data_IF_747599471505
#
_entry.id   IF_747599471505
#
_cell.length_a   1.000
_cell.length_b   1.000
_cell.length_c   1.000
_cell.angle_alpha   90.00
_cell.angle_beta   90.00
_cell.angle_gamma   90.00
#
_symmetry.space_group_name_H-M   'P 1'
#
loop_
_entity.id
_entity.type
_entity.pdbx_description
1 polymer ?
#
# COMPACT_ATOMS: atom_id res chain seq x y z
N UNK A 1 -19.89 31.64 1.30
CA UNK A 1 -18.74 31.25 2.01
C UNK A 1 -19.08 29.60 1.93
N UNK A 2 -18.56 28.69 1.33
CA UNK A 2 -18.57 27.29 2.17
C UNK A 2 -17.39 27.56 3.42
N UNK A 3 -18.06 27.02 4.24
CA UNK A 3 -17.47 26.18 5.42
C UNK A 3 -16.61 25.02 4.88
N UNK A 4 -15.16 25.27 4.63
CA UNK A 4 -14.48 24.03 4.69
C UNK A 4 -13.80 23.71 5.72
N UNK A 5 -14.39 23.49 6.94
CA UNK A 5 -13.91 23.25 8.49
C UNK A 5 -13.51 21.75 7.89
N UNK A 6 -11.78 21.96 8.29
CA UNK A 6 -11.33 20.15 8.07
C UNK A 6 -12.04 19.17 8.43
N UNK A 7 -12.18 18.26 8.41
CA UNK A 7 -12.95 16.68 8.69
C UNK A 7 -12.63 15.90 9.59
N UNK A 8 -11.52 16.27 10.52
CA UNK A 8 -10.58 15.64 11.39
C UNK A 8 -9.33 15.99 11.01
N UNK A 9 -8.60 15.29 12.30
CA UNK A 9 -6.80 15.45 12.08
C UNK A 9 -6.48 14.71 10.84
N UNK A 10 -6.13 15.12 9.91
CA UNK A 10 -5.38 14.26 8.02
C UNK A 10 -4.58 13.18 8.65
N UNK A 11 -4.67 11.80 8.43
CA UNK A 11 -3.55 11.22 8.56
C UNK A 11 -2.07 12.18 7.94
N UNK A 12 -0.79 11.69 8.70
CA UNK A 12 0.17 12.14 8.19
C UNK A 12 0.57 11.15 7.70
N UNK A 13 0.62 11.12 6.84
CA UNK A 13 1.59 9.97 5.51
C UNK A 13 2.68 10.44 5.02
N UNK A 14 3.94 9.84 4.98
CA UNK A 14 5.11 9.76 5.08
C UNK A 14 5.25 9.86 3.59
N UNK A 15 5.18 9.29 2.66
CA UNK A 15 4.35 9.39 1.17
C UNK A 15 3.66 8.25 0.87
N UNK A 16 2.20 9.00 0.89
CA UNK A 16 1.21 8.48 0.38
C UNK A 16 0.84 8.40 -0.55
N UNK A 17 0.46 7.09 -1.73
CA UNK A 17 0.68 7.00 -3.06
C UNK A 17 -0.25 5.62 -3.04
N UNK A 18 -0.43 5.38 -4.76
CA UNK A 18 -1.51 4.32 -4.83
C UNK A 18 -2.69 4.38 -4.90
N UNK A 19 -3.08 5.01 -4.75
CA UNK A 19 -4.88 5.03 -3.87
C UNK A 19 -5.85 4.51 -5.23
N UNK A 20 -6.44 3.59 -5.14
CA UNK A 20 -7.24 2.97 -6.14
C UNK A 20 -8.50 1.89 -5.13
N UNK A 21 -9.67 1.72 -5.91
CA UNK A 21 -10.72 0.92 -5.35
C UNK A 21 -10.19 -0.45 -6.07
N UNK A 22 -10.33 -1.38 -4.77
CA UNK A 22 -9.96 -2.86 -4.83
C UNK A 22 -11.04 -4.12 -3.81
N UNK A 23 -11.21 -5.17 -4.26
CA UNK A 23 -11.75 -5.39 -3.58
C UNK A 23 -13.39 -4.87 -2.97
N UNK A 24 -13.88 -4.00 -3.05
CA UNK A 24 -14.68 -3.27 -2.45
C UNK A 24 -14.32 -2.10 -1.39
N UNK A 25 -13.57 -1.74 -1.77
CA UNK A 25 -12.89 -0.75 -0.91
C UNK A 25 -11.79 0.12 -1.65
N UNK A 26 -11.09 1.31 -1.04
CA UNK A 26 -10.10 2.20 -1.55
C UNK A 26 -8.77 1.15 -0.94
N UNK A 27 -8.14 1.76 -0.95
CA UNK A 27 -6.89 1.27 -0.66
C UNK A 27 -5.53 2.00 -1.05
N UNK A 28 -4.52 2.41 -0.27
CA UNK A 28 -3.79 3.29 -0.66
C UNK A 28 -2.10 2.74 0.43
N UNK A 29 -0.97 3.34 -0.57
CA UNK A 29 0.07 2.83 0.41
C UNK A 29 0.92 4.08 0.47
N UNK A 30 1.34 3.55 1.76
CA UNK A 30 2.50 5.17 2.62
C UNK A 30 3.81 4.26 2.61
N UNK A 31 5.06 4.70 1.34
CA UNK A 31 5.64 4.08 0.62
C UNK A 31 6.83 3.81 1.65
N UNK A 32 7.38 4.85 2.60
CA UNK A 32 8.55 4.83 3.20
C UNK A 32 8.56 4.26 4.57
N UNK A 33 7.09 3.88 4.93
CA UNK A 33 6.56 3.60 6.09
C UNK A 33 5.87 1.70 5.77
N UNK A 34 6.06 1.14 4.63
CA UNK A 34 5.92 0.28 4.18
C UNK A 34 4.27 -0.25 4.75
N UNK A 35 3.04 0.55 4.89
CA UNK A 35 1.95 0.51 5.24
C UNK A 35 1.16 0.72 3.77
N UNK A 36 0.02 -1.17 3.48
CA UNK A 36 -1.21 -0.64 3.20
C UNK A 36 -2.29 -0.18 3.82
N UNK A 37 -2.91 0.64 3.37
CA UNK A 37 -3.83 1.78 4.52
C UNK A 37 -5.55 1.41 3.60
N UNK A 38 -6.47 1.63 4.15
CA UNK A 38 -8.16 1.76 3.86
C UNK A 38 -8.13 2.75 4.74
N UNK A 39 -9.74 3.38 4.03
CA UNK A 39 -10.52 4.15 5.18
C UNK A 39 -10.87 3.45 6.02
N UNK A 40 -11.48 4.09 6.94
CA UNK A 40 -12.26 3.67 7.94
C UNK A 40 -13.92 4.19 8.48
N UNK A 41 -15.00 3.43 8.72
CA UNK A 41 -16.01 4.18 8.73
C UNK A 41 -16.47 5.13 7.75
N UNK A 42 -16.79 6.31 7.94
CA UNK A 42 -17.40 7.47 7.27
C UNK A 42 -16.19 7.95 6.71
N UNK A 43 -15.21 7.64 6.67
CA UNK A 43 -13.76 8.67 6.07
C UNK A 43 -13.23 9.48 6.79
N UNK A 44 -13.67 10.35 8.08
CA UNK A 44 -13.48 11.07 9.01
C UNK A 44 -12.09 10.75 10.10
N UNK A 45 -11.88 9.11 10.47
CA UNK A 45 -11.09 8.42 11.40
C UNK A 45 -9.58 8.60 10.25
N UNK A 46 -8.42 8.61 11.06
CA UNK A 46 -6.95 7.83 10.86
C UNK A 46 -7.51 6.67 9.93
N UNK A 47 -6.55 6.73 8.90
CA UNK A 47 -7.05 5.45 7.95
C UNK A 47 -6.34 4.07 8.92
N UNK A 48 -6.67 3.04 8.41
CA UNK A 48 -6.39 1.72 9.36
C UNK A 48 -5.71 1.09 8.38
N UNK A 49 -5.03 0.63 9.13
CA UNK A 49 -3.43 -0.24 8.58
C UNK A 49 -4.37 -1.62 8.18
N UNK A 50 -4.36 -2.28 6.99
CA UNK A 50 -4.45 -3.58 6.26
C UNK A 50 -3.27 -4.76 6.76
N UNK A 51 -1.58 -4.23 5.92
CA UNK A 51 -0.77 -4.61 6.30
C UNK A 51 0.40 -3.81 6.38
N UNK A 52 1.38 -4.44 7.02
CA UNK A 52 2.80 -3.13 7.49
C UNK A 52 4.08 -4.42 6.94
N UNK A 53 4.84 -3.88 6.36
CA UNK A 53 5.76 -4.76 6.21
C UNK A 53 7.17 -3.56 6.93
N UNK A 54 8.43 -4.42 6.96
CA UNK A 54 9.58 -3.40 7.45
C UNK A 54 10.51 -3.16 6.56
N UNK A 55 10.10 -3.19 5.26
CA UNK A 55 10.52 -2.22 3.56
C UNK A 55 9.56 -1.40 3.22
N UNK A 56 9.97 -0.41 2.17
CA UNK A 56 8.88 0.58 1.51
C UNK A 56 8.36 -0.40 0.86
N UNK A 57 7.34 -0.25 0.76
CA UNK A 57 5.91 -1.04 -0.25
C UNK A 57 5.68 0.37 -0.87
N UNK A 58 6.13 0.00 -2.48
CA UNK A 58 5.79 0.57 -3.48
C UNK A 58 4.72 0.81 -4.11
N UNK A 59 3.85 -0.29 -4.58
CA UNK A 59 2.92 -0.65 -5.33
C UNK A 59 2.36 -2.15 -4.96
N UNK A 60 0.74 -1.93 -5.10
CA UNK A 60 -0.20 -3.37 -4.90
C UNK A 60 -1.17 -3.34 -5.85
N UNK A 61 -1.53 -4.42 -6.25
CA UNK A 61 -2.43 -4.68 -6.89
C UNK A 61 -3.33 -6.55 -6.49
N UNK A 62 -4.70 -6.41 -6.29
CA UNK A 62 -5.26 -7.48 -6.54
C UNK A 62 -4.91 -8.52 -6.99
N UNK A 63 -4.59 -9.87 -6.04
CA UNK A 63 -5.01 -10.79 -6.80
C UNK A 63 -6.32 -11.80 -7.33
N UNK A 64 -6.02 -11.78 -8.52
CA UNK A 64 -7.29 -12.33 -9.13
C UNK A 64 -7.98 -13.41 -8.67
N UNK A 65 -9.62 -13.94 -7.95
CA UNK A 65 -9.95 -14.71 -7.48
C UNK A 65 -9.32 -15.32 -5.80
N UNK A 66 -8.33 -14.16 -5.32
CA UNK A 66 -7.68 -14.41 -3.91
C UNK A 66 -8.15 -13.13 -3.14
N UNK A 67 -9.42 -12.43 -2.42
CA UNK A 67 -9.66 -11.34 -1.79
C UNK A 67 -9.07 -11.10 -1.02
N UNK A 68 -8.44 -10.00 -0.69
CA UNK A 68 -7.34 -9.21 0.37
C UNK A 68 -6.04 -9.86 0.45
N UNK A 69 -5.81 -10.72 -0.84
CA UNK A 69 -4.80 -10.88 -1.42
C UNK A 69 -4.10 -10.14 -2.41
N UNK A 70 -2.70 -9.51 -2.18
CA UNK A 70 -2.00 -8.24 -2.82
C UNK A 70 -0.94 -8.79 -3.35
N UNK A 71 -0.40 -8.95 -5.09
CA UNK A 71 1.13 -8.75 -5.21
C UNK A 71 1.25 -7.70 -4.93
N UNK A 72 2.48 -7.58 -4.37
CA UNK A 72 3.17 -6.08 -3.82
C UNK A 72 4.77 -6.45 -4.28
N UNK A 73 5.15 -5.12 -5.07
CA UNK A 73 6.22 -4.43 -5.17
C UNK A 73 6.62 -3.99 -3.71
N UNK A 74 7.92 -4.31 -2.93
CA UNK A 74 8.45 -4.18 -1.63
C UNK A 74 9.68 -4.08 -1.57
N UNK A 75 10.55 -3.37 -0.73
CA UNK A 75 12.16 -2.90 -1.20
C UNK A 75 12.63 -3.21 -2.54
N UNK A 76 13.47 -4.25 -2.68
CA UNK A 76 13.99 -4.19 -3.93
C UNK A 76 13.30 -5.72 -4.47
N UNK A 77 11.94 -6.65 -3.59
CA UNK A 77 11.64 -7.69 -4.33
C UNK A 77 10.01 -7.16 -4.50
N UNK A 78 9.62 -8.66 -4.87
CA UNK A 78 8.08 -8.67 -4.81
C UNK A 78 7.88 -10.00 -4.09
N UNK A 79 6.10 -9.39 -3.75
CA UNK A 79 5.98 -10.56 -2.55
C UNK A 79 4.26 -10.90 -2.49
N UNK A 80 3.78 -11.45 -2.17
CA UNK A 80 2.13 -11.66 -1.81
C UNK A 80 2.25 -11.53 -0.53
N UNK A 81 0.99 -10.26 0.05
CA UNK A 81 0.69 -9.96 1.00
C UNK A 81 -0.95 -10.14 1.14
N UNK A 82 -1.05 -10.97 2.65
CA UNK A 82 -2.37 -11.47 2.83
C UNK A 82 -2.50 -11.02 4.54
N UNK A 83 -3.31 -10.22 4.76
CA UNK A 83 -3.52 -9.35 6.10
C UNK A 83 -3.87 -11.15 6.72
N UNK A 84 -2.76 -10.28 7.70
CA UNK A 84 -2.26 -11.10 9.25
C UNK A 84 -1.58 -12.28 8.93
N UNK A 85 -0.74 -12.52 8.06
CA UNK A 85 0.32 -13.48 7.35
C UNK A 85 1.37 -12.83 7.27
N UNK A 86 2.73 -13.37 7.56
CA UNK A 86 3.47 -12.51 6.83
C UNK A 86 3.72 -12.88 5.06
N UNK A 87 4.78 -11.71 4.40
CA UNK A 87 4.68 -11.82 3.31
C UNK A 87 5.40 -13.01 2.89
N UNK A 88 5.03 -13.43 1.58
CA UNK A 88 5.25 -14.71 0.29
C UNK A 88 6.27 -14.00 -0.51
N UNK A 89 7.72 -14.08 -0.33
CA UNK A 89 8.74 -13.24 -1.15
C UNK A 89 8.51 -14.37 -2.61
N UNK A 90 8.26 -13.52 -3.77
CA UNK A 90 7.98 -14.25 -5.03
C UNK A 90 9.31 -13.71 -5.52
N UNK A 91 10.08 -12.96 -5.55
CA UNK A 91 11.14 -12.61 -6.31
C UNK A 91 11.97 -11.53 -5.61
N UNK A 92 13.17 -11.23 -5.86
CA UNK A 92 13.65 -9.63 -5.45
C UNK A 92 14.85 -9.73 -6.78
N UNK A 93 14.41 -8.63 -7.56
CA UNK A 93 15.14 -8.81 -9.00
C UNK A 93 15.90 -7.90 -8.25
N UNK A 94 15.99 -6.55 -7.37
CA UNK A 94 16.88 -5.62 -7.40
C UNK A 94 18.11 -5.59 -6.31
N UNK A 95 17.69 -7.00 -5.75
CA UNK A 95 18.91 -7.37 -4.47
C UNK A 95 20.19 -7.16 -4.47
N UNK A 96 20.65 -7.38 -6.06
CA UNK A 96 22.32 -7.43 -6.03
C UNK A 96 22.38 -6.34 -7.61
N UNK A 97 21.37 -5.23 -7.64
CA UNK A 97 21.30 -4.00 -8.41
C UNK A 97 22.90 -2.94 -8.02
N UNK A 98 23.57 -3.04 -8.98
CA UNK A 98 24.92 -2.02 -8.76
C UNK A 98 24.42 -0.77 -7.86
N UNK A 99 23.22 0.24 -8.19
CA UNK A 99 22.29 0.84 -7.72
C UNK A 99 21.44 0.26 -6.99
N UNK A 100 21.66 1.09 -5.57
CA UNK A 100 20.40 0.95 -4.46
C UNK A 100 19.07 1.72 -4.82
N UNK A 101 18.15 0.71 -5.80
CA UNK A 101 16.58 1.60 -5.30
C UNK A 101 15.91 0.55 -4.89
N UNK A 102 14.80 1.63 -4.94
CA UNK A 102 13.34 0.91 -4.24
C UNK A 102 12.71 1.23 -5.30
N UNK A 103 11.14 0.33 -5.60
CA UNK A 103 9.97 0.81 -6.44
C UNK A 103 9.46 2.22 -6.40
N UNK A 104 8.95 2.82 -6.83
CA UNK A 104 7.85 4.03 -6.76
C UNK A 104 6.60 3.84 -6.38
N UNK A 105 6.04 4.55 -7.00
CA UNK A 105 4.39 3.98 -6.89
C UNK A 105 4.32 3.52 -8.18
N UNK A 106 3.30 3.10 -8.61
CA UNK A 106 2.89 1.93 -9.42
C UNK A 106 1.39 1.34 -9.38
N UNK A 107 0.60 1.13 -10.89
CA UNK A 107 -0.37 0.66 -11.01
C UNK A 107 -0.14 -0.64 -11.80
N UNK A 108 -0.77 -1.55 -12.06
CA UNK A 108 -0.94 -2.62 -12.86
C UNK A 108 -2.71 -2.68 -12.51
N UNK A 109 -3.03 -2.66 -13.81
CA UNK A 109 -4.17 -2.16 -14.27
C UNK A 109 -4.47 -3.84 -15.36
N UNK A 110 -5.13 -5.19 -15.09
CA UNK A 110 -5.82 -6.37 -15.86
C UNK A 110 -5.71 -5.84 -16.65
#
# INVERSE_FOLDING_TARGET
>A
MTDLSPLGAPDRLELGEGIRWADGRLVCVDILTGRLLTPDGDGTAPLRTLARLDVPLGAVAPVAGRPGTWIAAAGTGICLLTTGTDPEWLADPERSAPTAMRMNDGCADP
#
